data_IF_328978990236
#
_entry.id   IF_328978990236
#
_cell.length_a   1.000
_cell.length_b   1.000
_cell.length_c   1.000
_cell.angle_alpha   90.00
_cell.angle_beta   90.00
_cell.angle_gamma   90.00
#
_symmetry.space_group_name_H-M   'P 1'
#
loop_
_entity.id
_entity.type
_entity.pdbx_description
1 polymer ?
#
# COMPACT_ATOMS: atom_id res chain seq x y z
N UNK A 1 10.94 3.54 28.77
CA UNK A 1 10.00 4.51 28.71
C UNK A 1 8.94 3.74 28.10
N UNK A 2 7.84 4.24 28.18
CA UNK A 2 6.85 5.02 28.78
C UNK A 2 6.35 5.40 27.18
N UNK A 3 5.71 5.22 26.49
CA UNK A 3 5.42 6.32 24.98
C UNK A 3 5.32 7.61 25.62
N UNK A 4 6.31 8.29 25.27
CA UNK A 4 6.63 9.53 25.22
C UNK A 4 5.31 9.72 23.53
N UNK A 5 4.70 9.64 24.04
CA UNK A 5 3.72 10.25 22.68
C UNK A 5 3.47 11.79 22.95
N UNK A 6 3.88 12.86 22.62
CA UNK A 6 3.41 14.10 22.85
C UNK A 6 2.89 14.07 22.05
N UNK A 7 1.27 13.57 22.66
CA UNK A 7 -0.10 14.09 21.85
C UNK A 7 -0.24 15.83 21.68
N UNK A 8 -0.06 15.87 20.82
CA UNK A 8 -0.83 17.17 20.26
C UNK A 8 -1.82 16.71 19.46
N UNK A 9 -2.97 17.68 20.26
CA UNK A 9 -4.20 17.40 20.01
C UNK A 9 -4.25 17.49 17.89
N UNK A 10 -3.94 16.46 17.23
CA UNK A 10 -4.21 16.54 16.01
C UNK A 10 -5.64 15.25 15.68
N UNK A 11 -6.88 16.64 15.44
CA UNK A 11 -8.36 16.09 15.37
C UNK A 11 -8.09 14.40 14.90
N UNK A 12 -8.03 13.50 16.09
CA UNK A 12 -8.12 12.43 15.52
C UNK A 12 -9.36 11.63 14.95
N UNK A 13 -10.69 12.40 14.70
CA UNK A 13 -11.78 11.91 14.51
C UNK A 13 -11.88 11.53 12.90
N UNK A 14 -10.84 12.32 12.05
CA UNK A 14 -11.23 12.16 10.87
C UNK A 14 -9.56 11.03 9.99
N UNK A 15 -8.65 10.69 10.76
CA UNK A 15 -7.73 9.75 10.61
C UNK A 15 -8.21 8.57 10.28
N UNK A 16 -9.24 7.94 10.57
CA UNK A 16 -9.02 6.61 11.00
C UNK A 16 -9.51 5.78 9.43
N UNK A 17 -10.09 6.65 8.83
CA UNK A 17 -10.77 5.63 7.72
C UNK A 17 -9.71 5.50 6.60
N UNK A 18 -8.83 6.57 5.80
CA UNK A 18 -7.84 7.16 5.43
C UNK A 18 -7.00 5.54 5.62
N UNK A 19 -6.43 5.54 6.95
CA UNK A 19 -5.40 4.37 7.64
C UNK A 19 -6.37 2.39 7.57
N UNK A 20 -7.87 2.90 7.64
CA UNK A 20 -8.09 1.64 7.09
C UNK A 20 -8.42 1.10 5.68
N UNK A 21 -7.98 2.00 5.11
CA UNK A 21 -8.36 1.84 3.46
C UNK A 21 -6.95 1.58 2.96
N UNK A 22 -6.01 1.76 3.14
CA UNK A 22 -4.49 1.52 3.14
C UNK A 22 -4.35 0.28 3.28
N UNK A 23 -4.86 -0.08 4.46
CA UNK A 23 -4.41 -0.99 5.23
C UNK A 23 -5.22 -2.48 4.91
N UNK A 24 -6.26 -2.53 4.32
CA UNK A 24 -7.33 -3.17 3.54
C UNK A 24 -6.50 -3.68 1.85
N UNK A 25 -6.37 -2.09 1.19
CA UNK A 25 -5.70 -2.11 -0.24
C UNK A 25 -4.38 -3.38 0.02
N UNK A 26 -3.61 -2.86 0.82
CA UNK A 26 -2.47 -3.34 0.74
C UNK A 26 -2.79 -4.58 0.88
N UNK A 27 -3.25 -4.85 1.99
CA UNK A 27 -3.45 -6.62 2.16
C UNK A 27 -4.18 -7.48 1.53
N UNK A 28 -4.74 -6.39 0.51
CA UNK A 28 -5.72 -7.22 -1.11
C UNK A 28 -4.68 -7.40 -1.82
N UNK A 29 -3.98 -6.14 -2.08
CA UNK A 29 -2.67 -6.16 -3.02
C UNK A 29 -1.63 -7.25 -2.72
N UNK A 30 -1.17 -7.41 -1.74
CA UNK A 30 -0.23 -8.71 -0.98
C UNK A 30 -0.94 -10.09 -1.53
N UNK A 31 -2.22 -10.18 -1.15
CA UNK A 31 -2.88 -11.61 -1.29
C UNK A 31 -2.83 -12.00 -2.76
N UNK A 32 -3.45 -10.58 -3.85
CA UNK A 32 -3.61 -11.05 -5.14
C UNK A 32 -1.98 -11.21 -5.61
N UNK A 33 -0.64 -10.93 -5.26
CA UNK A 33 0.30 -11.17 -6.23
C UNK A 33 0.89 -12.37 -5.66
N UNK A 34 0.73 -12.54 -4.48
CA UNK A 34 0.79 -14.04 -3.86
C UNK A 34 0.07 -15.45 -4.58
N UNK A 35 -1.48 -15.27 -4.45
CA UNK A 35 -1.97 -15.98 -5.17
C UNK A 35 -2.03 -15.84 -6.80
N UNK A 36 -1.14 -14.89 -7.88
CA UNK A 36 -1.30 -14.89 -8.79
C UNK A 36 -0.59 -16.00 -9.49
N UNK A 37 0.06 -17.45 -9.09
CA UNK A 37 0.68 -18.10 -9.83
C UNK A 37 -0.22 -19.36 -9.74
N UNK A 38 -1.07 -19.61 -8.56
CA UNK A 38 -2.50 -20.47 -8.22
C UNK A 38 -2.97 -20.36 -9.31
N UNK A 39 -3.56 -19.03 -9.73
CA UNK A 39 -4.45 -18.70 -10.61
C UNK A 39 -3.81 -18.92 -12.03
N UNK A 40 -2.21 -18.61 -12.87
CA UNK A 40 -1.82 -18.03 -13.81
C UNK A 40 -0.36 -19.18 -13.88
N UNK A 41 -0.29 -19.90 -13.96
CA UNK A 41 0.83 -21.10 -13.45
C UNK A 41 2.13 -20.19 -14.43
N UNK A 42 1.47 -20.23 -15.95
CA UNK A 42 2.45 -19.65 -16.65
C UNK A 42 2.68 -18.68 -17.46
N UNK A 43 1.78 -17.43 -16.29
CA UNK A 43 1.71 -15.84 -16.64
C UNK A 43 3.06 -15.53 -15.47
N UNK A 44 4.07 -14.64 -16.25
CA UNK A 44 4.44 -13.73 -15.24
C UNK A 44 3.83 -12.31 -15.16
N UNK A 45 3.97 -11.96 -13.48
CA UNK A 45 3.12 -10.82 -13.19
C UNK A 45 4.13 -9.60 -13.46
N UNK A 46 4.29 -8.97 -14.90
CA UNK A 46 5.01 -8.37 -15.93
C UNK A 46 5.50 -6.73 -15.17
N UNK A 47 4.32 -6.15 -14.18
CA UNK A 47 3.68 -5.38 -13.76
C UNK A 47 3.67 -4.99 -12.21
N UNK A 48 3.40 -4.64 -11.55
CA UNK A 48 3.30 -4.67 -9.74
C UNK A 48 2.11 -4.12 -10.00
N UNK A 49 0.57 -4.80 -9.53
CA UNK A 49 -0.44 -4.53 -9.69
C UNK A 49 -0.73 -3.82 -8.53
N UNK A 50 -1.32 -2.69 -8.40
CA UNK A 50 -2.28 -1.95 -7.04
C UNK A 50 -3.02 -1.56 -7.20
N UNK A 51 -3.73 -1.47 -6.10
CA UNK A 51 -5.62 -0.61 -6.20
C UNK A 51 -5.46 0.67 -5.31
N UNK A 52 -6.80 1.56 -5.72
CA UNK A 52 -6.68 2.26 -4.58
C UNK A 52 -8.39 1.78 -4.78
N UNK A 53 -8.86 3.00 -2.81
CA UNK A 53 -10.00 2.60 -2.65
C UNK A 53 -10.48 3.94 -1.81
N UNK A 54 -11.87 3.66 -1.88
CA UNK A 54 -13.11 4.58 -1.48
C UNK A 54 -13.72 3.95 -0.45
N UNK A 55 -13.81 4.81 0.50
CA UNK A 55 -15.02 4.45 1.62
C UNK A 55 -15.77 5.39 1.46
N UNK A 56 -17.30 4.65 1.37
CA UNK A 56 -18.49 5.37 1.59
C UNK A 56 -19.13 4.63 2.48
N UNK A 57 -19.73 5.92 3.70
CA UNK A 57 -20.68 5.44 4.76
C UNK A 57 -22.02 5.89 4.35
N UNK A 58 -22.59 4.95 4.62
CA UNK A 58 -24.05 4.77 4.34
C UNK A 58 -24.64 4.74 6.01
N UNK A 59 -26.09 5.80 5.57
CA UNK A 59 -26.62 5.61 7.17
C UNK A 59 -27.57 4.45 7.60
N UNK A 60 -27.60 3.95 7.01
CA UNK A 60 -28.54 2.60 7.25
C UNK A 60 -28.05 1.47 6.14
N UNK A 61 -29.12 -0.12 6.79
CA UNK A 61 -28.47 -1.01 6.00
C UNK A 61 -29.44 -1.15 4.73
N UNK A 62 -30.77 -0.08 4.64
CA UNK A 62 -31.33 0.18 3.67
C UNK A 62 -30.35 0.74 2.15
N UNK A 63 -29.43 1.44 2.34
CA UNK A 63 -28.52 2.26 2.01
C UNK A 63 -27.80 1.79 1.45
N UNK A 64 -27.34 0.90 2.63
CA UNK A 64 -26.05 -0.55 2.09
C UNK A 64 -26.36 -0.93 1.10
N UNK A 65 -27.66 -2.06 1.30
CA UNK A 65 -28.60 -2.88 0.25
C UNK A 65 -28.72 -1.82 -1.16
N UNK A 66 -29.05 -1.07 -1.35
CA UNK A 66 -29.27 -0.19 -2.37
C UNK A 66 -28.16 -0.08 -3.10
N UNK A 67 -26.91 0.30 -2.69
CA UNK A 67 -25.73 0.77 -3.27
C UNK A 67 -25.19 -0.72 -3.54
N UNK A 68 -25.38 -2.02 -3.06
CA UNK A 68 -24.40 -2.99 -3.63
C UNK A 68 -25.49 -3.28 -4.86
N UNK A 69 -26.82 -3.48 -4.70
CA UNK A 69 -27.35 -3.53 -5.98
C UNK A 69 -26.99 -2.83 -7.02
N UNK A 70 -27.42 -1.56 -6.89
CA UNK A 70 -26.75 -0.49 -7.83
C UNK A 70 -25.33 -1.37 -8.50
N UNK A 71 -24.45 -1.71 -7.58
CA UNK A 71 -22.88 -2.13 -8.17
C UNK A 71 -23.55 -3.52 -8.96
N UNK A 72 -23.77 -4.53 -8.89
CA UNK A 72 -25.07 -5.36 -9.24
C UNK A 72 -24.93 -5.11 -11.15
N UNK A 73 -26.10 -3.94 -10.83
CA UNK A 73 -26.17 -3.54 -12.13
C UNK A 73 -25.37 -3.09 -13.06
N UNK A 74 -24.46 -2.22 -12.72
CA UNK A 74 -23.16 -1.73 -13.13
C UNK A 74 -22.75 -2.40 -13.71
N UNK A 75 -22.50 -3.30 -12.87
CA UNK A 75 -21.59 -4.97 -13.36
C UNK A 75 -22.19 -5.29 -15.06
N UNK A 76 -22.97 -5.38 -14.75
CA UNK A 76 -24.50 -6.06 -15.71
C UNK A 76 -23.99 -5.18 -16.98
N UNK A 77 -24.23 -3.93 -16.88
CA UNK A 77 -24.48 -2.78 -17.68
C UNK A 77 -22.99 -2.95 -18.80
N UNK A 78 -21.64 -2.88 -17.50
CA UNK A 78 -20.86 -2.99 -18.31
C UNK A 78 -20.01 -3.98 -18.90
N UNK A 79 -20.18 -5.23 -18.55
CA UNK A 79 -19.99 -6.47 -19.08
C UNK A 79 -20.99 -6.60 -20.18
N UNK A 80 -21.61 -6.50 -20.37
CA UNK A 80 -22.92 -6.39 -21.46
C UNK A 80 -22.58 -5.49 -22.58
N UNK A 81 -22.09 -4.13 -22.18
CA UNK A 81 -21.04 -3.52 -22.93
C UNK A 81 -20.25 -3.71 -23.59
N UNK A 82 -19.01 -4.71 -22.71
CA UNK A 82 -17.80 -4.83 -23.26
C UNK A 82 -18.02 -6.32 -24.10
N UNK A 83 -18.91 -6.92 -24.11
CA UNK A 83 -18.65 -8.50 -24.70
C UNK A 83 -19.42 -7.46 -26.13
N UNK A 84 -20.35 -6.81 -26.42
CA UNK A 84 -20.97 -6.35 -27.64
C UNK A 84 -19.56 -5.57 -27.89
N UNK A 85 -18.75 -4.97 -27.23
CA UNK A 85 -17.66 -3.54 -28.24
C UNK A 85 -16.59 -5.12 -28.49
N UNK A 86 -15.92 -5.51 -27.91
CA UNK A 86 -15.15 -6.71 -27.97
C UNK A 86 -15.41 -7.65 -29.24
N UNK A 87 -16.68 -8.13 -28.98
CA UNK A 87 -16.97 -9.03 -30.52
C UNK A 87 -17.32 -8.10 -31.55
N UNK A 88 -18.08 -6.90 -31.95
CA UNK A 88 -17.45 -5.74 -32.83
C UNK A 88 -15.69 -5.29 -33.25
N UNK A 89 -14.89 -5.80 -32.65
CA UNK A 89 -13.34 -5.60 -32.65
C UNK A 89 -13.04 -6.62 -33.43
N UNK A 90 -13.45 -7.28 -32.66
CA UNK A 90 -13.29 -9.15 -33.29
C UNK A 90 -13.67 -9.32 -34.83
N UNK A 91 -14.76 -8.53 -35.25
CA UNK A 91 -15.45 -9.07 -36.46
C UNK A 91 -14.67 -7.82 -37.13
N UNK A 92 -13.80 -7.28 -37.05
CA UNK A 92 -12.47 -6.18 -37.94
C UNK A 92 -13.03 -5.03 -38.09
N UNK A 93 -13.76 -4.53 -36.90
CA UNK A 93 -13.99 -3.02 -36.61
C UNK A 93 -13.13 -2.51 -35.77
N UNK A 94 -12.81 -1.09 -36.18
CA UNK A 94 -11.70 -0.36 -35.35
C UNK A 94 -12.49 0.18 -33.77
N UNK A 95 -11.97 0.28 -33.09
CA UNK A 95 -12.48 0.65 -31.32
C UNK A 95 -13.35 1.72 -31.94
N UNK A 96 -13.09 2.74 -32.58
CA UNK A 96 -14.17 4.08 -32.86
C UNK A 96 -15.67 3.26 -33.32
N UNK A 97 -15.21 2.49 -34.47
CA UNK A 97 -16.59 1.53 -35.08
C UNK A 97 -17.11 1.12 -33.95
N UNK A 98 -16.89 0.63 -33.51
CA UNK A 98 -17.29 -0.18 -32.14
C UNK A 98 -17.98 0.59 -31.58
N UNK A 99 -17.52 2.07 -30.78
CA UNK A 99 -18.15 2.65 -30.16
C UNK A 99 -19.30 3.79 -30.67
N UNK A 100 -19.21 3.97 -32.04
CA UNK A 100 -19.93 4.47 -32.36
C UNK A 100 -21.70 3.58 -32.92
N UNK A 101 -21.65 2.44 -33.13
CA UNK A 101 -22.29 1.08 -33.34
C UNK A 101 -22.93 1.08 -32.04
N UNK A 102 -22.59 1.61 -31.22
CA UNK A 102 -23.28 0.98 -29.68
C UNK A 102 -23.49 2.06 -29.12
N UNK A 103 -23.48 3.08 -29.03
CA UNK A 103 -23.23 4.71 -28.87
C UNK A 103 -25.09 5.05 -28.80
N UNK A 104 -25.65 5.43 -27.75
CA UNK A 104 -27.00 5.13 -28.02
C UNK A 104 -28.13 4.05 -27.71
N UNK A 105 -27.45 2.77 -27.91
CA UNK A 105 -28.11 1.41 -27.58
C UNK A 105 -28.77 0.93 -26.18
N UNK A 106 -29.46 0.66 -26.10
CA UNK A 106 -30.31 -0.06 -24.56
C UNK A 106 -30.10 -1.26 -24.55
N UNK A 107 -30.08 -1.85 -23.57
CA UNK A 107 -30.13 -3.28 -23.16
C UNK A 107 -29.97 -4.72 -24.05
N UNK A 108 -31.73 -3.99 -24.87
CA UNK A 108 -32.40 -5.12 -25.76
C UNK A 108 -31.70 -5.04 -27.23
N UNK A 109 -30.81 -3.90 -27.45
CA UNK A 109 -30.41 -3.78 -28.50
C UNK A 109 -28.98 -4.34 -28.53
N UNK A 110 -28.78 -4.32 -27.53
CA UNK A 110 -27.24 -4.89 -27.34
C UNK A 110 -27.51 -7.00 -27.45
N UNK A 111 -28.56 -7.07 -26.61
CA UNK A 111 -28.69 -8.37 -26.77
C UNK A 111 -29.05 -9.07 -28.26
N UNK A 112 -29.85 -8.16 -29.45
CA UNK A 112 -30.10 -8.66 -30.05
C UNK A 112 -28.78 -8.66 -31.08
N UNK A 113 -27.98 -7.86 -31.22
CA UNK A 113 -26.59 -7.67 -31.59
C UNK A 113 -26.05 -9.14 -31.41
N UNK A 114 -25.48 -9.01 -29.94
CA UNK A 114 -25.05 -10.40 -29.89
C UNK A 114 -25.61 -11.47 -30.16
N UNK A 115 -27.02 -11.52 -30.22
CA UNK A 115 -27.94 -13.20 -30.77
C UNK A 115 -27.68 -12.89 -32.59
N UNK A 116 -28.22 -11.99 -33.00
CA UNK A 116 -28.07 -11.90 -34.62
C UNK A 116 -26.16 -11.96 -35.03
N UNK A 117 -25.63 -10.85 -34.60
CA UNK A 117 -24.32 -11.19 -35.45
C UNK A 117 -23.39 -11.98 -34.88
N UNK A 118 -23.42 -12.67 -33.54
CA UNK A 118 -22.66 -13.33 -33.01
C UNK A 118 -22.94 -14.74 -32.40
N UNK A 119 -24.38 -14.96 -32.89
CA UNK A 119 -25.03 -16.16 -31.85
C UNK A 119 -25.02 -16.56 -30.68
N UNK A 120 -24.44 -15.08 -30.00
CA UNK A 120 -24.25 -15.28 -28.56
C UNK A 120 -25.57 -14.63 -27.99
N UNK A 121 -25.91 -15.93 -26.61
CA UNK A 121 -27.13 -15.11 -25.76
C UNK A 121 -26.06 -14.88 -24.43
N UNK A 122 -26.44 -13.58 -24.33
CA UNK A 122 -25.59 -12.95 -22.89
C UNK A 122 -25.80 -13.70 -21.66
N UNK A 123 -27.10 -14.36 -21.65
CA UNK A 123 -27.93 -15.13 -20.59
C UNK A 123 -27.04 -16.10 -20.05
N UNK A 124 -26.26 -16.65 -20.86
CA UNK A 124 -25.52 -18.23 -20.87
C UNK A 124 -24.26 -18.27 -20.36
N UNK A 125 -23.91 -16.32 -20.64
CA UNK A 125 -22.46 -15.85 -19.75
C UNK A 125 -22.39 -16.33 -18.21
N UNK A 126 -20.92 -17.00 -18.11
CA UNK A 126 -20.90 -17.07 -16.68
C UNK A 126 -21.47 -16.11 -15.75
N UNK A 127 -22.37 -16.49 -14.42
CA UNK A 127 -22.63 -15.72 -13.70
C UNK A 127 -21.62 -14.39 -12.92
N UNK A 128 -20.58 -14.91 -12.78
CA UNK A 128 -19.62 -13.66 -12.52
C UNK A 128 -18.96 -12.95 -12.46
N UNK A 129 -19.46 -12.94 -14.51
CA UNK A 129 -19.42 -11.96 -15.31
C UNK A 129 -20.77 -10.78 -15.45
N UNK A 130 -21.55 -11.23 -15.23
CA UNK A 130 -23.01 -11.16 -15.41
C UNK A 130 -23.79 -10.33 -13.87
N UNK A 131 -23.44 -10.70 -12.98
CA UNK A 131 -23.22 -10.56 -11.17
C UNK A 131 -22.67 -10.05 -10.61
N UNK A 132 -20.76 -10.19 -11.39
CA UNK A 132 -19.37 -10.06 -9.87
C UNK A 132 -19.83 -11.04 -9.16
N UNK A 133 -19.02 -10.41 -8.06
CA UNK A 133 -18.47 -11.67 -6.92
C UNK A 133 -18.80 -11.10 -5.77
N UNK A 134 -19.82 -11.87 -5.11
CA UNK A 134 -19.90 -11.21 -3.62
C UNK A 134 -19.03 -12.09 -2.85
N UNK A 135 -18.41 -11.67 -1.69
CA UNK A 135 -17.64 -12.31 -0.49
C UNK A 135 -18.74 -11.90 0.74
N UNK A 136 -18.69 -13.21 1.57
CA UNK A 136 -19.63 -12.85 2.77
C UNK A 136 -19.65 -14.11 3.79
N UNK A 137 -19.78 -14.11 5.01
CA UNK A 137 -19.61 -15.27 5.90
C UNK A 137 -20.83 -15.50 5.77
N UNK A 138 -20.67 -17.10 5.33
CA UNK A 138 -22.06 -17.95 5.25
C UNK A 138 -22.01 -18.74 6.77
N UNK A 139 -23.19 -19.19 7.03
CA UNK A 139 -23.48 -19.73 8.42
C UNK A 139 -23.33 -21.22 8.05
N UNK A 140 -22.69 -21.93 8.48
CA UNK A 140 -22.37 -23.85 8.34
C UNK A 140 -22.27 -24.70 9.33
N UNK A 141 -22.71 -25.72 9.45
CA UNK A 141 -22.42 -26.57 10.72
C UNK A 141 -21.22 -27.03 10.36
N UNK A 142 -20.54 -27.14 11.57
CA UNK A 142 -19.39 -27.57 11.19
C UNK A 142 -18.93 -28.95 12.20
N UNK A 143 -19.08 -29.83 11.88
CA UNK A 143 -18.23 -30.39 13.67
C UNK A 143 -17.17 -30.46 14.19
N UNK A 144 -17.54 -30.21 15.38
CA UNK A 144 -16.30 -29.63 16.23
C UNK A 144 -15.40 -30.66 17.09
N UNK A 145 -16.49 -31.62 17.67
CA UNK A 145 -15.57 -32.55 18.02
C UNK A 145 -16.74 -34.24 17.89
N UNK A 146 -16.30 -35.16 18.39
CA UNK A 146 -16.66 -36.30 18.22
C UNK A 146 -16.85 -36.52 19.65
N UNK A 147 -18.23 -37.37 19.89
CA UNK A 147 -18.45 -37.62 21.54
C UNK A 147 -17.99 -38.94 21.31
N UNK A 148 -18.46 -39.04 22.96
CA UNK A 148 -18.03 -40.54 23.37
C UNK A 148 -18.26 -41.49 22.95
N UNK A 149 -20.12 -41.62 22.22
CA UNK A 149 -20.56 -42.36 21.36
C UNK A 149 -20.07 -42.55 20.27
N UNK A 150 -19.59 -41.56 19.41
CA UNK A 150 -18.82 -41.58 18.35
C UNK A 150 -20.24 -40.54 17.33
N UNK A 151 -20.91 -39.80 17.73
CA UNK A 151 -21.59 -38.92 17.23
C UNK A 151 -20.79 -37.20 17.12
N UNK A 152 -21.08 -36.80 15.59
CA UNK A 152 -20.46 -35.60 15.52
C UNK A 152 -21.17 -34.48 16.40
N UNK A 153 -20.25 -33.81 17.15
CA UNK A 153 -21.36 -32.67 17.94
C UNK A 153 -20.85 -31.63 17.26
N UNK A 154 -22.19 -30.98 15.95
CA UNK A 154 -21.91 -29.95 15.33
C UNK A 154 -22.17 -28.41 15.98
N UNK A 155 -21.22 -27.65 15.41
CA UNK A 155 -21.25 -26.18 15.73
C UNK A 155 -21.64 -25.07 14.93
N UNK A 156 -22.20 -24.29 14.68
CA UNK A 156 -22.60 -23.33 13.57
C UNK A 156 -21.47 -22.77 13.60
N UNK A 157 -20.95 -22.19 12.53
CA UNK A 157 -19.61 -21.67 12.28
C UNK A 157 -20.09 -20.60 10.78
N UNK A 158 -18.96 -19.37 11.27
CA UNK A 158 -19.09 -18.33 10.13
C UNK A 158 -18.15 -19.11 9.01
N UNK A 159 -18.27 -18.74 7.96
CA UNK A 159 -17.13 -19.83 6.59
C UNK A 159 -17.17 -18.32 5.61
N UNK A 160 -15.95 -18.19 5.25
CA UNK A 160 -15.97 -17.27 3.99
C UNK A 160 -15.97 -18.21 2.84
N UNK A 161 -17.12 -17.33 2.15
CA UNK A 161 -17.88 -17.81 0.97
C UNK A 161 -17.64 -16.58 -0.47
N UNK A 162 -16.84 -16.96 -1.35
CA UNK A 162 -17.32 -16.37 -2.66
C UNK A 162 -18.44 -16.97 -3.42
N UNK A 163 -19.18 -15.81 -4.05
CA UNK A 163 -20.50 -16.20 -4.74
C UNK A 163 -20.89 -15.36 -5.62
N UNK A 164 -21.06 -15.93 -7.02
CA UNK A 164 -21.80 -15.18 -8.24
C UNK A 164 -23.34 -14.89 -7.96
N UNK A 165 -24.20 -14.63 -7.17
CA UNK A 165 -25.60 -13.99 -6.49
C UNK A 165 -26.18 -13.14 -7.10
N UNK A 166 -27.45 -13.32 -7.21
CA UNK A 166 -28.39 -12.21 -7.33
C UNK A 166 -28.53 -11.08 -5.69
N UNK A 167 -27.64 -10.17 -5.58
CA UNK A 167 -28.14 -9.67 -4.73
C UNK A 167 -28.71 -8.20 -4.36
N UNK A 168 -29.86 -7.90 -5.96
CA UNK A 168 -30.62 -7.24 -5.80
C UNK A 168 -32.02 -7.79 -5.64
N UNK A 169 -32.21 -8.93 -5.84
CA UNK A 169 -33.32 -9.48 -5.22
C UNK A 169 -33.53 -9.93 -3.53
N UNK A 170 -34.85 -10.05 -3.16
CA UNK A 170 -35.04 -9.63 -1.83
C UNK A 170 -34.45 -11.38 -1.05
N UNK A 171 -34.71 -12.65 -2.08
CA UNK A 171 -34.38 -13.78 -1.44
C UNK A 171 -32.79 -14.33 -1.01
N UNK A 172 -32.22 -13.35 -1.65
CA UNK A 172 -30.25 -13.55 -1.15
C UNK A 172 -30.44 -13.05 -0.11
N UNK A 173 -31.07 -11.84 0.70
CA UNK A 173 -31.23 -11.31 1.65
C UNK A 173 -31.68 -11.55 3.18
N UNK A 174 -33.20 -12.63 2.56
CA UNK A 174 -34.14 -13.12 3.56
C UNK A 174 -33.32 -14.53 3.73
N UNK A 175 -32.44 -15.02 2.88
CA UNK A 175 -31.91 -16.34 2.80
C UNK A 175 -30.88 -16.26 3.88
N UNK A 176 -30.16 -14.61 3.41
CA UNK A 176 -28.64 -15.05 4.79
C UNK A 176 -29.08 -13.37 5.62
N UNK A 177 -29.74 -13.54 6.47
CA UNK A 177 -29.86 -12.56 7.29
C UNK A 177 -28.98 -11.79 8.66
N UNK A 178 -28.00 -12.77 8.52
CA UNK A 178 -26.85 -12.63 9.01
C UNK A 178 -25.70 -11.82 8.93
N UNK A 179 -25.76 -11.45 7.12
CA UNK A 179 -24.60 -10.63 6.70
C UNK A 179 -24.28 -9.45 7.07
N UNK A 180 -25.85 -8.47 7.11
CA UNK A 180 -25.46 -7.25 7.62
C UNK A 180 -26.87 -6.91 8.71
N UNK A 181 -26.40 -8.05 10.19
CA UNK A 181 -26.79 -7.61 11.50
C UNK A 181 -26.63 -6.51 11.78
N UNK A 182 -27.06 -5.67 12.71
CA UNK A 182 -27.05 -4.66 13.79
C UNK A 182 -26.59 -5.02 14.78
N UNK A 183 -25.21 -4.91 15.43
CA UNK A 183 -24.07 -5.32 16.30
C UNK A 183 -25.09 -3.98 16.86
N UNK A 184 -24.59 -3.87 18.22
CA UNK A 184 -24.41 -2.70 19.58
C UNK A 184 -23.78 -1.81 18.81
N UNK A 185 -23.59 -1.27 17.87
CA UNK A 185 -23.00 0.04 17.43
C UNK A 185 -23.80 1.20 17.86
N UNK A 186 -22.97 1.85 18.86
CA UNK A 186 -23.31 2.73 19.66
C UNK A 186 -24.08 3.88 18.85
N UNK A 187 -25.00 4.28 18.83
CA UNK A 187 -25.32 5.56 17.58
C UNK A 187 -25.39 6.88 17.30
N UNK A 188 -23.58 7.11 18.22
CA UNK A 188 -23.04 8.37 18.62
C UNK A 188 -22.03 8.93 17.46
N UNK A 189 -22.17 8.42 16.83
CA UNK A 189 -21.21 8.77 15.46
C UNK A 189 -21.59 9.11 14.32
N UNK A 190 -23.21 9.47 14.09
CA UNK A 190 -23.31 10.19 12.89
C UNK A 190 -22.84 12.03 12.90
N UNK A 191 -21.83 12.02 12.54
CA UNK A 191 -21.25 13.41 12.39
C UNK A 191 -20.38 13.17 10.82
N UNK A 192 -21.11 14.04 10.24
CA UNK A 192 -20.43 14.12 9.28
C UNK A 192 -20.31 13.27 7.92
N UNK A 193 -20.97 12.18 7.28
CA UNK A 193 -21.09 11.10 6.40
C UNK A 193 -20.54 11.82 4.79
N UNK A 194 -19.26 11.41 4.69
CA UNK A 194 -18.38 12.04 3.29
C UNK A 194 -17.50 12.96 3.39
N UNK A 195 -17.24 13.04 4.10
CA UNK A 195 -15.86 14.09 3.94
C UNK A 195 -14.39 13.03 3.25
N UNK A 196 -14.92 13.23 2.12
CA UNK A 196 -13.86 13.82 0.73
C UNK A 196 -12.45 14.02 1.24
N UNK A 197 -11.89 14.18 1.95
CA UNK A 197 -10.75 15.00 2.49
C UNK A 197 -9.87 15.38 0.80
N UNK A 198 -10.23 16.13 0.91
CA UNK A 198 -8.91 17.35 -0.52
C UNK A 198 -7.88 17.56 0.34
N UNK A 199 -6.40 17.22 -0.14
CA UNK A 199 -5.48 18.53 0.56
C UNK A 199 -5.80 19.56 0.08
N UNK A 200 -5.78 20.77 1.12
CA UNK A 200 -5.44 21.98 0.21
C UNK A 200 -4.32 21.89 -0.86
N UNK A 201 -4.89 23.02 -1.79
CA UNK A 201 -3.73 23.52 -2.65
C UNK A 201 -2.52 24.01 -1.97
N UNK A 202 -1.49 23.89 -3.04
CA UNK A 202 0.13 24.51 -2.47
C UNK A 202 0.55 24.42 -1.56
N UNK A 203 -0.21 23.24 -1.02
CA UNK A 203 0.16 22.61 0.58
C UNK A 203 1.09 21.89 -0.21
N UNK A 204 2.41 21.40 0.34
CA UNK A 204 3.55 20.17 0.34
C UNK A 204 2.70 18.75 0.74
N UNK A 205 2.42 17.80 0.57
CA UNK A 205 2.10 16.25 0.94
C UNK A 205 3.12 15.42 1.65
N UNK A 206 3.24 14.96 2.67
CA UNK A 206 4.04 13.82 2.97
C UNK A 206 3.15 12.61 2.82
N UNK A 207 3.42 11.61 2.42
CA UNK A 207 2.55 10.43 2.59
C UNK A 207 3.42 9.33 3.34
N UNK A 208 3.65 8.94 4.50
CA UNK A 208 4.24 8.15 5.08
C UNK A 208 3.77 6.85 4.89
N UNK A 209 4.20 5.99 4.87
CA UNK A 209 4.43 4.32 4.70
C UNK A 209 5.07 3.62 5.60
N UNK A 210 4.28 2.82 6.56
CA UNK A 210 4.72 1.64 7.72
C UNK A 210 3.78 0.36 7.02
N UNK A 211 5.59 -0.27 7.54
CA UNK A 211 4.94 -1.65 7.27
C UNK A 211 4.38 -2.40 9.02
N UNK A 212 2.97 -3.32 9.11
CA UNK A 212 2.46 -3.22 9.68
C UNK A 212 2.87 -4.91 10.30
N UNK A 213 2.93 -4.93 11.49
CA UNK A 213 3.30 -5.91 12.25
C UNK A 213 4.50 -7.08 11.86
N UNK A 214 5.48 -5.71 12.03
CA UNK A 214 6.92 -5.80 11.21
C UNK A 214 7.96 -6.95 12.00
N UNK A 215 7.63 -6.95 13.85
CA UNK A 215 8.32 -7.64 14.10
C UNK A 215 8.40 -9.07 14.03
N UNK A 216 7.06 -9.67 14.42
CA UNK A 216 6.43 -10.70 13.70
C UNK A 216 7.25 -11.25 12.26
N UNK A 217 6.54 -10.41 11.30
CA UNK A 217 7.26 -10.48 9.87
C UNK A 217 8.80 -10.73 9.86
N UNK A 218 9.46 -10.29 10.47
CA UNK A 218 11.22 -10.21 10.10
C UNK A 218 11.58 -11.51 11.71
N UNK A 219 10.98 -11.99 11.78
CA UNK A 219 11.03 -12.95 12.92
C UNK A 219 10.83 -14.11 12.08
N UNK A 220 9.47 -14.09 11.11
CA UNK A 220 9.64 -15.22 10.36
C UNK A 220 10.48 -15.43 9.69
N UNK A 221 10.80 -14.32 8.60
CA UNK A 221 11.94 -14.06 7.81
C UNK A 221 13.27 -14.47 8.23
N UNK A 222 13.35 -14.10 9.50
CA UNK A 222 14.55 -14.13 10.22
C UNK A 222 15.94 -13.55 10.02
N UNK A 223 15.21 -11.94 9.70
CA UNK A 223 16.16 -10.49 9.75
C UNK A 223 17.23 -10.79 10.83
N UNK A 224 18.00 -10.05 10.14
CA UNK A 224 19.78 -9.88 11.29
C UNK A 224 18.88 -9.23 11.91
N UNK A 225 19.50 -8.84 13.38
CA UNK A 225 18.95 -7.66 14.27
C UNK A 225 20.93 -7.15 14.60
N UNK A 226 20.62 -5.72 14.32
CA UNK A 226 19.58 -5.23 14.79
C UNK A 226 19.06 -4.47 14.00
N UNK A 227 20.09 -4.82 12.86
CA UNK A 227 19.37 -4.18 11.35
C UNK A 227 19.51 -5.33 10.10
N UNK A 228 18.54 -5.33 9.36
CA UNK A 228 18.99 -6.22 8.03
C UNK A 228 19.24 -5.09 7.02
N UNK A 229 20.40 -5.75 5.96
CA UNK A 229 20.85 -5.02 4.96
C UNK A 229 20.25 -5.05 3.61
N UNK A 230 19.68 -6.32 3.71
CA UNK A 230 18.67 -6.87 2.62
C UNK A 230 17.29 -6.35 2.68
N UNK A 231 17.21 -6.23 3.81
CA UNK A 231 15.69 -5.93 3.76
C UNK A 231 15.38 -4.41 3.78
N UNK A 232 16.56 -3.38 4.40
CA UNK A 232 16.75 -1.73 4.03
C UNK A 232 16.95 -2.08 2.55
N UNK A 233 17.69 -2.36 1.62
CA UNK A 233 18.03 -2.49 -0.03
C UNK A 233 16.94 -3.17 -0.86
N UNK A 234 15.73 -3.98 0.03
CA UNK A 234 14.63 -3.86 -0.67
C UNK A 234 13.72 -2.93 -0.39
N UNK A 235 13.54 -2.46 0.77
CA UNK A 235 12.52 -0.85 1.47
C UNK A 235 13.09 0.13 0.46
N UNK A 236 14.49 0.42 -0.41
CA UNK A 236 15.31 1.55 -0.90
C UNK A 236 14.65 1.34 -2.00
N UNK A 237 14.99 0.26 -2.81
CA UNK A 237 14.72 -0.45 -3.93
C UNK A 237 12.78 0.18 -4.26
N UNK A 238 12.64 -0.64 -3.53
CA UNK A 238 11.06 -0.55 -3.31
C UNK A 238 10.47 1.28 -3.93
N UNK A 239 10.80 2.27 -2.96
CA UNK A 239 11.31 3.73 -2.74
C UNK A 239 11.62 4.62 -4.05
N UNK A 240 12.54 3.68 -4.48
CA UNK A 240 13.31 4.03 -5.66
C UNK A 240 11.90 4.53 -6.88
N UNK A 241 11.51 3.09 -7.53
CA UNK A 241 10.79 2.61 -8.07
C UNK A 241 9.58 3.22 -7.63
N UNK A 242 8.86 3.59 -6.78
CA UNK A 242 7.79 4.59 -6.29
C UNK A 242 8.01 5.65 -6.55
N UNK A 243 9.55 6.65 -6.81
CA UNK A 243 9.66 7.76 -7.18
C UNK A 243 9.94 7.59 -8.65
N UNK A 244 10.31 6.72 -9.15
CA UNK A 244 9.85 6.52 -10.80
C UNK A 244 8.80 6.50 -11.28
N UNK A 245 7.98 5.86 -10.62
CA UNK A 245 6.20 5.98 -11.11
C UNK A 245 5.57 7.06 -11.15
N UNK A 246 5.78 7.82 -9.73
CA UNK A 246 4.87 9.30 -9.40
C UNK A 246 6.13 10.51 -9.58
N UNK A 247 6.04 11.48 -10.65
CA UNK A 247 6.96 12.30 -11.10
C UNK A 247 6.93 13.16 -9.91
N UNK A 248 5.34 13.31 -8.82
CA UNK A 248 5.08 14.32 -8.25
C UNK A 248 5.80 14.29 -6.99
N UNK A 249 6.74 12.53 -6.55
CA UNK A 249 7.78 12.64 -5.44
C UNK A 249 8.97 13.28 -5.84
N UNK A 250 9.07 14.76 -4.95
CA UNK A 250 10.15 15.32 -5.22
C UNK A 250 11.28 14.84 -4.01
N UNK A 251 11.21 13.89 -3.13
CA UNK A 251 12.17 13.24 -1.99
C UNK A 251 11.41 12.15 -1.59
N UNK A 252 12.29 11.07 -0.75
CA UNK A 252 12.09 10.02 -0.17
C UNK A 252 12.74 10.34 0.97
N UNK A 253 12.16 9.71 2.51
CA UNK A 253 13.08 9.46 3.03
C UNK A 253 12.38 8.28 4.09
N UNK A 254 13.65 6.84 4.14
CA UNK A 254 13.55 5.50 4.85
C UNK A 254 14.16 5.16 5.82
N UNK A 255 13.83 4.72 7.15
CA UNK A 255 14.33 3.55 8.10
C UNK A 255 13.81 2.93 8.08
N UNK A 256 14.43 1.87 8.94
CA UNK A 256 13.34 0.33 9.46
C UNK A 256 12.27 0.23 8.77
N UNK A 257 11.35 -0.18 8.64
CA UNK A 257 10.29 -0.46 8.16
C UNK A 257 9.16 0.57 8.11
N UNK A 258 9.67 1.48 7.28
CA UNK A 258 9.10 3.19 7.03
C UNK A 258 9.46 3.91 6.08
N UNK A 259 8.80 4.37 5.40
CA UNK A 259 9.62 5.70 4.22
C UNK A 259 8.15 6.72 4.02
N UNK A 260 8.90 7.98 4.50
CA UNK A 260 8.29 9.24 4.27
C UNK A 260 8.52 9.95 2.40
N UNK A 261 7.36 10.07 1.57
CA UNK A 261 7.57 10.49 0.02
C UNK A 261 6.70 11.76 0.58
N UNK A 262 7.65 13.00 0.09
CA UNK A 262 7.06 14.47 -0.21
C UNK A 262 6.82 14.70 -1.66
N UNK A 263 5.57 14.61 -1.47
CA UNK A 263 4.81 15.43 -2.61
C UNK A 263 5.12 16.93 -3.19
N UNK A 264 5.60 17.51 -4.50
CA UNK A 264 5.32 18.59 -4.65
C UNK A 264 4.08 19.55 -3.93
N UNK A 265 4.01 20.85 -3.78
CA UNK A 265 2.86 21.63 -3.66
C UNK A 265 1.99 21.64 -4.39
N UNK A 266 2.05 21.70 -5.71
CA UNK A 266 1.40 21.60 -7.03
C UNK A 266 0.98 20.41 -7.06
N UNK A 267 1.13 19.03 -6.57
CA UNK A 267 0.72 18.09 -7.19
C UNK A 267 -1.16 18.39 -7.22
N UNK A 268 -1.17 17.80 -8.44
CA UNK A 268 -2.48 17.43 -8.96
C UNK A 268 -2.88 15.93 -8.40
N UNK A 269 -1.87 15.04 -8.48
CA UNK A 269 -2.65 13.66 -8.29
C UNK A 269 -3.47 13.29 -7.50
N UNK A 270 -4.21 12.77 -8.40
CA UNK A 270 -5.63 12.50 -8.09
C UNK A 270 -6.59 13.58 -7.40
N UNK A 271 -6.71 14.47 -8.06
CA UNK A 271 -7.27 15.90 -7.51
C UNK A 271 -7.02 15.99 -6.02
N UNK A 272 -5.96 15.56 -5.31
CA UNK A 272 -5.43 15.57 -4.48
C UNK A 272 -6.49 14.96 -2.96
N UNK A 273 -6.92 14.13 -3.45
CA UNK A 273 -7.72 13.36 -2.66
C UNK A 273 -6.88 12.20 -1.83
N UNK A 274 -6.96 12.71 -0.61
CA UNK A 274 -6.49 11.46 0.75
C UNK A 274 -6.41 10.19 0.76
N UNK A 275 -7.87 9.84 0.28
CA UNK A 275 -7.85 8.35 0.16
C UNK A 275 -7.31 7.70 -0.89
N UNK A 276 -7.63 8.74 -2.26
CA UNK A 276 -7.03 7.79 -3.39
C UNK A 276 -5.37 7.65 -3.35
N UNK A 277 -4.83 9.11 -2.89
CA UNK A 277 -3.40 9.10 -2.68
C UNK A 277 -2.79 7.73 -1.56
N UNK A 278 -3.17 7.59 -0.20
CA UNK A 278 -2.73 6.70 0.58
C UNK A 278 -3.29 5.69 0.13
N UNK A 279 -4.22 5.17 0.01
CA UNK A 279 -4.59 3.59 -0.73
C UNK A 279 -3.89 3.35 -1.75
N UNK A 280 -3.39 4.00 -2.80
CA UNK A 280 -2.59 3.69 -4.26
C UNK A 280 -1.31 3.92 -3.78
N UNK A 281 -0.83 4.94 -3.00
CA UNK A 281 1.04 4.62 -2.12
C UNK A 281 1.07 3.61 -1.25
N UNK A 282 0.34 2.85 -0.54
CA UNK A 282 0.39 1.69 -0.16
C UNK A 282 0.19 0.61 -0.76
N UNK A 283 -0.58 0.42 -1.51
CA UNK A 283 -0.95 -0.44 -2.34
C UNK A 283 0.51 -0.55 -3.38
N UNK A 284 0.37 0.41 -3.60
CA UNK A 284 1.79 0.26 -5.05
C UNK A 284 3.15 -0.03 -4.59
N UNK A 285 3.53 0.49 -2.87
CA UNK A 285 4.52 -0.22 -2.70
C UNK A 285 4.45 -1.19 -1.85
N UNK A 286 3.45 -1.90 -1.60
CA UNK A 286 3.41 -3.50 -1.44
C UNK A 286 3.52 -4.33 -2.36
N UNK A 287 2.93 -3.89 -3.51
CA UNK A 287 3.47 -4.38 -4.77
C UNK A 287 4.84 -4.48 -5.41
N UNK A 288 5.53 -3.70 -4.76
CA UNK A 288 6.93 -3.36 -5.55
C UNK A 288 7.69 -4.31 -4.50
N UNK A 289 7.76 -4.19 -3.27
CA UNK A 289 8.27 -4.97 -1.95
C UNK A 289 8.11 -6.04 -2.47
N UNK A 290 6.94 -6.81 -2.73
CA UNK A 290 6.76 -8.29 -3.26
C UNK A 290 7.59 -8.73 -4.53
N UNK A 291 7.30 -7.95 -5.42
CA UNK A 291 7.93 -7.93 -6.61
C UNK A 291 9.22 -8.53 -6.95
N UNK A 292 9.78 -7.44 -6.01
CA UNK A 292 11.03 -7.41 -5.78
C UNK A 292 12.08 -8.48 -4.76
N UNK A 293 10.81 -9.26 -4.36
CA UNK A 293 11.34 -9.84 -2.58
C UNK A 293 12.60 -10.98 -3.05
N UNK A 294 11.96 -11.66 -4.31
CA UNK A 294 13.01 -12.92 -4.81
C UNK A 294 14.38 -12.03 -5.75
N UNK A 295 14.46 -11.09 -5.77
CA UNK A 295 15.45 -10.15 -6.17
C UNK A 295 16.74 -10.29 -4.92
N UNK A 296 16.35 -9.92 -3.97
CA UNK A 296 16.68 -9.75 -2.24
C UNK A 296 17.08 -10.88 -1.48
N UNK A 297 15.70 -11.65 -1.94
CA UNK A 297 15.92 -12.92 -0.94
C UNK A 297 15.55 -13.92 -2.12
N UNK A 298 16.86 -14.48 -2.92
CA UNK A 298 16.46 -15.84 -3.38
C UNK A 298 16.11 -17.08 -3.14
N UNK A 299 16.20 -17.05 -1.96
CA UNK A 299 16.38 -18.46 -1.26
C UNK A 299 15.35 -18.42 0.03
N UNK A 300 15.04 -17.23 0.04
CA UNK A 300 14.01 -17.02 1.51
C UNK A 300 12.54 -17.10 0.85
N UNK A 301 11.04 -17.71 1.10
CA UNK A 301 10.04 -17.99 0.67
C UNK A 301 9.23 -16.55 1.62
N UNK A 302 8.51 -16.09 0.86
CA UNK A 302 7.42 -14.83 1.13
C UNK A 302 6.30 -15.72 1.95
N UNK A 303 6.60 -16.31 2.97
CA UNK A 303 5.64 -16.79 4.02
C UNK A 303 4.58 -16.22 4.64
N UNK A 304 4.42 -14.78 5.05
CA UNK A 304 3.60 -14.04 5.85
C UNK A 304 2.96 -12.72 4.30
N UNK A 305 2.11 -12.50 4.05
CA UNK A 305 1.84 -11.05 3.49
C UNK A 305 2.28 -10.12 4.09
N UNK A 306 3.51 -8.96 3.65
CA UNK A 306 3.75 -8.02 3.56
C UNK A 306 2.32 -6.76 3.70
N UNK A 307 2.15 -5.92 4.68
CA UNK A 307 1.28 -5.10 4.26
C UNK A 307 1.68 -3.25 5.19
N UNK A 308 1.53 -3.09 4.36
CA UNK A 308 1.54 -1.51 4.68
C UNK A 308 0.26 -0.42 4.96
N UNK A 309 0.41 0.17 6.05
CA UNK A 309 -0.25 1.56 6.31
C UNK A 309 0.21 2.80 5.90
N UNK A 310 -0.74 3.63 5.33
CA UNK A 310 -0.38 4.68 4.96
C UNK A 310 -1.07 6.03 5.63
N UNK A 311 -0.52 7.17 5.85
CA UNK A 311 -0.48 8.15 7.05
C UNK A 311 -0.20 9.13 5.99
N UNK A 312 -1.16 10.53 5.97
CA UNK A 312 -0.77 12.07 5.28
C UNK A 312 -0.31 13.25 5.94
N UNK A 313 0.47 13.91 6.29
CA UNK A 313 0.63 15.57 6.52
C UNK A 313 0.67 16.38 5.33
N UNK A 314 0.39 17.32 6.11
CA UNK A 314 0.42 19.08 4.80
C UNK A 314 0.66 19.79 5.67
N UNK A 315 1.51 20.41 4.74
CA UNK A 315 2.39 21.35 5.26
C UNK A 315 2.65 22.85 4.33
N UNK A 316 2.15 24.08 4.71
CA UNK A 316 2.66 24.40 3.70
C UNK A 316 3.71 25.25 3.64
N UNK A 317 4.87 25.22 4.01
CA UNK A 317 6.09 25.87 4.02
C UNK A 317 6.92 24.48 3.92
N UNK A 318 8.14 24.66 2.82
CA UNK A 318 9.34 23.72 2.27
C UNK A 318 10.12 23.98 3.64
N UNK A 319 10.17 24.71 4.71
CA UNK A 319 10.69 24.73 5.78
C UNK A 319 10.09 23.73 6.92
N UNK A 320 9.16 23.78 7.05
CA UNK A 320 8.29 23.08 7.90
C UNK A 320 8.59 21.19 7.55
N UNK A 321 9.12 21.39 6.00
CA UNK A 321 9.24 19.94 5.61
C UNK A 321 10.69 19.57 5.88
N UNK A 322 11.39 20.22 5.76
CA UNK A 322 13.13 20.01 6.49
C UNK A 322 12.82 19.81 7.63
N UNK A 323 12.22 20.46 8.45
CA UNK A 323 12.14 20.16 10.44
C UNK A 323 11.80 18.91 10.27
N UNK A 324 10.89 18.68 9.73
CA UNK A 324 9.74 16.92 9.88
C UNK A 324 11.00 16.03 9.31
N UNK A 325 11.66 16.38 8.21
CA UNK A 325 12.69 15.55 7.54
C UNK A 325 13.54 14.92 8.11
N UNK A 326 14.21 16.52 9.16
CA UNK A 326 15.41 16.16 10.21
C UNK A 326 14.73 15.51 11.55
N UNK A 327 13.71 15.91 11.85
CA UNK A 327 13.20 14.88 13.33
C UNK A 327 13.53 13.78 12.85
N UNK A 328 12.54 13.08 11.83
CA UNK A 328 12.69 11.75 11.73
C UNK A 328 14.18 11.13 11.36
N UNK A 329 15.33 11.81 11.04
CA UNK A 329 16.72 11.63 11.12
C UNK A 329 17.12 10.80 12.35
N UNK A 330 16.94 12.21 13.05
CA UNK A 330 16.74 12.29 14.52
C UNK A 330 16.60 10.84 15.25
N UNK A 331 15.01 10.43 15.03
CA UNK A 331 14.81 9.10 15.10
C UNK A 331 15.17 8.05 15.04
N UNK A 332 15.76 8.09 13.82
CA UNK A 332 16.36 7.13 13.30
C UNK A 332 18.10 6.71 13.88
N UNK A 333 18.40 7.77 13.88
CA UNK A 333 19.79 7.78 14.98
C UNK A 333 19.39 7.25 16.61
N UNK A 334 18.70 7.86 17.18
CA UNK A 334 18.38 7.81 18.49
C UNK A 334 17.75 6.10 17.98
N UNK A 335 16.60 5.64 17.30
CA UNK A 335 16.51 4.29 17.47
C UNK A 335 17.48 2.80 16.98
N UNK A 336 18.14 3.45 16.07
CA UNK A 336 19.52 2.54 15.55
C UNK A 336 20.53 2.72 16.73
N UNK A 337 20.77 3.26 17.41
CA UNK A 337 21.68 3.49 18.52
C UNK A 337 21.36 2.57 19.72
N UNK A 338 20.04 2.63 20.31
CA UNK A 338 18.95 1.96 21.04
C UNK A 338 19.13 0.18 20.58
N UNK A 339 18.59 -0.09 19.51
CA UNK A 339 18.10 -1.38 19.09
C UNK A 339 19.92 -1.83 19.08
N UNK A 340 21.01 -1.36 18.74
CA UNK A 340 22.25 -1.36 18.74
C UNK A 340 22.79 -2.02 19.67
N UNK A 341 22.55 -1.64 20.74
CA UNK A 341 22.87 -1.45 22.28
C UNK A 341 22.08 -3.16 23.36
N UNK A 342 20.86 -2.79 22.47
CA UNK A 342 19.71 -3.85 22.90
C UNK A 342 20.03 -5.24 22.77
N UNK A 343 20.33 -5.31 21.00
CA UNK A 343 20.72 -6.41 20.73
C UNK A 343 22.32 -7.37 20.87
N UNK A 344 23.20 -6.08 20.95
CA UNK A 344 24.58 -6.38 21.27
C UNK A 344 24.37 -7.21 22.87
N UNK A 345 23.35 -6.71 23.51
CA UNK A 345 23.02 -7.39 25.19
C UNK A 345 22.43 -8.57 25.26
N UNK A 346 21.23 -8.78 24.21
CA UNK A 346 21.05 -9.77 24.14
C UNK A 346 21.64 -11.00 24.07
N UNK A 347 22.47 -10.62 22.30
CA UNK A 347 23.60 -11.33 22.04
C UNK A 347 24.86 -12.20 23.11
N UNK A 348 25.13 -10.78 24.08
CA UNK A 348 25.82 -11.39 24.98
C UNK A 348 25.46 -12.16 26.39
N UNK A 349 24.39 -12.73 26.06
CA UNK A 349 23.30 -13.79 26.57
C UNK A 349 22.67 -13.51 27.88
N UNK A 350 22.32 -11.70 27.92
CA UNK A 350 20.97 -10.96 28.84
C UNK A 350 19.91 -11.35 27.79
N UNK A 351 18.26 -11.43 28.80
CA UNK A 351 17.01 -11.58 28.45
C UNK A 351 16.97 -9.83 27.78
N UNK A 352 15.50 -9.92 26.99
CA UNK A 352 15.46 -9.18 26.35
C UNK A 352 15.17 -7.93 27.37
N UNK A 353 14.30 -8.37 28.49
CA UNK A 353 13.71 -7.89 30.30
C UNK A 353 15.23 -7.27 30.75
N UNK A 354 15.81 -7.86 30.92
CA UNK A 354 16.93 -7.14 31.83
C UNK A 354 18.02 -6.31 30.65
N UNK A 355 18.14 -6.43 29.55
CA UNK A 355 18.87 -5.68 28.15
C UNK A 355 17.88 -4.17 28.15
N UNK A 356 16.63 -3.99 28.76
CA UNK A 356 15.22 -3.24 28.35
C UNK A 356 15.95 -2.30 29.50
N UNK A 357 15.56 -2.94 31.34
CA UNK A 357 16.00 -2.48 32.25
C UNK A 357 17.44 -2.16 32.42
N UNK A 358 18.72 -1.81 31.53
CA UNK A 358 19.66 -1.84 31.64
C UNK A 358 19.86 -0.01 30.35
N UNK A 359 19.38 -0.38 29.95
CA UNK A 359 18.71 0.65 28.56
C UNK A 359 18.29 1.79 29.24
N UNK A 360 17.07 1.42 30.04
CA UNK A 360 16.28 2.63 30.87
C UNK A 360 16.96 3.89 31.26
N UNK A 361 16.59 5.08 30.92
CA UNK A 361 16.97 6.42 31.13
C UNK A 361 18.67 6.45 30.84
N UNK A 362 19.18 5.81 30.07
CA UNK A 362 20.61 6.18 29.15
C UNK A 362 20.62 7.21 28.28
N UNK A 363 21.06 7.92 28.39
CA UNK A 363 21.58 8.97 27.34
C UNK A 363 22.14 8.66 26.17
N UNK A 364 22.48 9.06 24.69
CA UNK A 364 22.76 8.60 23.93
C UNK A 364 25.01 8.46 23.97
N UNK A 365 25.47 9.38 25.00
CA UNK A 365 26.41 9.21 25.28
C UNK A 365 27.32 8.38 25.96
N UNK A 366 25.89 7.70 27.21
CA UNK A 366 25.99 6.21 27.64
C UNK A 366 25.75 5.21 26.98
N UNK A 367 25.43 5.08 25.87
CA UNK A 367 24.76 4.16 24.95
C UNK A 367 25.86 3.80 23.93
N UNK A 368 26.66 4.92 23.72
CA UNK A 368 28.38 4.73 23.18
C UNK A 368 29.21 4.38 23.72
N UNK A 369 28.97 4.62 25.14
CA UNK A 369 30.92 4.25 26.15
C UNK A 369 29.84 2.95 26.44
N UNK A 370 28.93 2.32 26.40
CA UNK A 370 28.29 1.09 26.32
C UNK A 370 28.98 -0.15 25.47
N UNK A 371 28.47 0.29 24.27
CA UNK A 371 29.00 -0.05 22.85
C UNK A 371 30.56 -0.69 22.90
N UNK A 372 31.59 0.95 23.17
CA UNK A 372 32.83 0.97 23.21
C UNK A 372 33.51 0.06 24.51
N UNK A 373 32.92 0.21 25.68
CA UNK A 373 33.33 -0.36 26.54
C UNK A 373 33.20 -2.13 26.75
N UNK A 374 31.93 -2.87 26.57
CA UNK A 374 31.69 -3.87 26.57
C UNK A 374 31.92 -4.98 25.65
N UNK A 375 31.58 -4.20 24.16
CA UNK A 375 31.78 -4.78 23.04
C UNK A 375 32.84 -4.21 22.31
N UNK A 376 33.53 -3.37 22.70
CA UNK A 376 34.81 -3.29 21.72
C UNK A 376 34.17 -2.30 20.53
N UNK A 377 33.09 -2.13 19.99
CA UNK A 377 32.35 -1.45 18.95
C UNK A 377 32.28 0.05 19.31
N UNK A 378 32.35 0.76 18.05
CA UNK A 378 32.46 2.17 17.84
C UNK A 378 30.91 2.33 17.05
N UNK A 379 30.03 2.90 17.33
CA UNK A 379 28.86 3.02 16.98
C UNK A 379 29.33 4.13 15.65
N UNK A 380 30.54 4.90 16.00
CA UNK A 380 30.38 5.90 14.59
C UNK A 380 31.39 5.15 13.44
N UNK A 381 31.40 3.96 13.77
CA UNK A 381 31.77 2.93 12.34
C UNK A 381 30.59 2.19 11.74
N UNK A 382 29.79 2.20 12.38
CA UNK A 382 28.24 1.74 11.90
C UNK A 382 28.19 2.27 10.33
N UNK A 383 27.51 1.19 9.56
CA UNK A 383 26.99 1.47 8.28
C UNK A 383 26.29 2.91 8.49
N UNK A 384 26.69 3.47 7.25
CA UNK A 384 26.01 5.10 7.29
C UNK A 384 23.83 4.79 7.11
N UNK A 385 23.83 4.17 6.37
CA UNK A 385 22.55 3.38 6.13
C UNK A 385 21.98 3.30 7.14
N UNK A 386 22.38 2.57 8.65
CA UNK A 386 21.46 2.09 9.69
C UNK A 386 21.69 3.44 10.56
N UNK A 387 22.62 4.13 10.36
CA UNK A 387 22.55 5.13 11.66
C UNK A 387 21.59 6.68 10.71
N UNK A 388 21.96 6.81 9.52
CA UNK A 388 21.45 8.16 9.16
C UNK A 388 19.80 7.71 7.95
N UNK A 389 19.68 6.55 8.02
CA UNK A 389 18.53 5.99 7.08
C UNK A 389 18.84 6.23 5.48
N UNK A 390 17.74 6.65 4.89
CA UNK A 390 18.24 6.32 3.18
C UNK A 390 17.59 7.72 2.86
N UNK A 391 17.68 8.40 2.29
CA UNK A 391 17.45 9.51 1.34
C UNK A 391 17.28 8.59 -0.02
N UNK A 392 16.16 9.29 -0.97
CA UNK A 392 15.62 8.90 -2.54
C UNK A 392 15.14 10.42 -3.27
N UNK A 393 16.19 10.74 -4.06
CA UNK A 393 15.86 11.84 -4.76
C UNK A 393 16.63 12.01 -6.15
N UNK A 394 15.93 12.73 -6.58
CA UNK A 394 16.15 12.95 -8.36
C UNK A 394 17.57 13.51 -8.69
N UNK A 395 18.33 13.25 -9.38
CA UNK A 395 19.73 14.00 -9.63
C UNK A 395 19.55 13.94 -11.39
N UNK A 396 20.02 14.89 -11.71
CA UNK A 396 20.86 15.41 -13.09
C UNK A 396 22.15 14.70 -13.33
N UNK A 397 22.09 14.02 -14.35
CA UNK A 397 23.23 12.91 -15.08
C UNK A 397 23.13 13.10 -16.79
N UNK A 398 24.32 13.84 -16.71
CA UNK A 398 25.13 13.71 -17.81
C UNK A 398 25.72 12.27 -19.07
N UNK A 399 24.04 12.09 -19.14
CA UNK A 399 25.00 10.87 -20.57
C UNK A 399 25.57 11.03 -21.72
N UNK A 400 26.56 10.78 -21.95
CA UNK A 400 27.57 10.76 -23.28
C UNK A 400 26.45 9.79 -23.91
N UNK A 401 25.96 10.53 -24.75
CA UNK A 401 25.05 9.60 -26.21
C UNK A 401 26.24 9.10 -26.73
N UNK A 402 25.99 7.59 -27.09
CA UNK A 402 27.06 6.58 -27.95
C UNK A 402 27.06 7.33 -29.51
N UNK A 403 28.39 8.13 -29.99
CA UNK A 403 28.11 8.31 -31.42
C UNK A 403 28.09 6.97 -32.21
N UNK A 404 27.04 6.59 -32.79
CA UNK A 404 26.71 5.97 -34.14
C UNK A 404 27.11 6.97 -35.24
N UNK A 405 28.01 7.20 -35.71
CA UNK A 405 29.04 7.50 -36.68
C UNK A 405 29.73 9.31 -36.75
N UNK A 406 30.87 9.05 -35.70
CA UNK A 406 31.57 9.89 -36.95
C UNK A 406 30.98 11.72 -35.84
N UNK A 407 30.49 11.87 -35.42
CA UNK A 407 30.05 13.19 -35.09
C UNK A 407 29.86 13.54 -33.65
N UNK A 408 30.54 14.91 -32.70
CA UNK A 408 30.50 15.55 -31.78
C UNK A 408 29.96 14.50 -30.96
N UNK A 409 29.82 14.15 -29.64
CA UNK A 409 28.65 13.64 -28.83
C UNK A 409 27.79 14.51 -28.19
N UNK A 410 26.49 14.60 -28.33
CA UNK A 410 25.90 15.43 -27.64
C UNK A 410 25.28 15.16 -26.48
N UNK A 411 25.73 15.61 -25.14
CA UNK A 411 25.34 15.08 -23.55
C UNK A 411 24.13 15.33 -23.81
N UNK A 412 23.34 14.26 -23.34
CA UNK A 412 21.80 14.38 -22.66
C UNK A 412 21.67 14.41 -21.80
N UNK A 413 21.23 15.64 -21.02
CA UNK A 413 20.55 15.53 -19.47
C UNK A 413 19.70 14.65 -19.37
N UNK A 414 19.90 13.62 -18.32
CA UNK A 414 18.70 12.59 -18.03
C UNK A 414 18.66 12.86 -16.55
N UNK A 415 17.71 12.89 -16.03
CA UNK A 415 16.93 12.62 -14.30
C UNK A 415 17.01 11.38 -13.93
N UNK A 416 17.90 10.89 -13.00
CA UNK A 416 18.49 9.49 -12.15
C UNK A 416 18.08 10.04 -10.73
N UNK A 417 17.37 8.59 -10.42
CA UNK A 417 16.59 8.12 -8.64
C UNK A 417 18.39 8.02 -7.91
N UNK A 418 18.62 8.53 -7.35
CA UNK A 418 19.50 8.16 -6.06
C UNK A 418 18.91 7.46 -4.79
N UNK A 419 19.84 6.88 -4.78
CA UNK A 419 19.61 6.71 -2.96
C UNK A 419 21.01 6.73 -2.49
N UNK A 420 20.78 7.69 -1.35
CA UNK A 420 22.13 8.45 -0.54
C UNK A 420 21.79 7.74 1.08
N UNK A 421 23.12 7.54 1.66
CA UNK A 421 22.73 7.70 3.40
C UNK A 421 23.48 9.24 4.27
N UNK A 422 22.85 10.17 3.78
CA UNK A 422 23.41 11.48 4.54
C UNK A 422 23.02 12.59 5.51
N UNK A 423 23.49 12.85 5.81
CA UNK A 423 22.76 14.00 7.19
C UNK A 423 22.04 14.42 6.33
N UNK A 424 20.76 15.05 6.58
CA UNK A 424 19.35 15.92 5.96
C UNK A 424 19.55 17.08 6.46
N UNK A 425 20.79 17.97 7.19
CA UNK A 425 20.97 19.41 7.63
C UNK A 425 20.81 20.08 6.51
N UNK A 426 21.25 22.01 7.01
CA UNK A 426 21.06 22.48 6.18
C UNK A 426 22.02 22.42 5.01
N UNK A 427 23.07 21.82 4.66
CA UNK A 427 23.83 21.59 4.06
C UNK A 427 23.64 20.78 2.85
N UNK A 428 22.78 19.89 3.38
CA UNK A 428 22.36 18.48 1.90
C UNK A 428 21.50 19.97 1.04
N UNK A 429 20.59 20.41 1.69
CA UNK A 429 19.19 21.10 0.89
C UNK A 429 20.06 22.09 0.51
N UNK A 430 20.86 22.64 0.86
CA UNK A 430 21.73 24.15 0.10
C UNK A 430 22.59 23.41 -1.40
N UNK A 431 22.73 22.07 -1.27
CA UNK A 431 23.89 21.62 -2.60
C UNK A 431 22.52 21.23 -3.21
N UNK A 432 21.71 21.08 -2.65
CA UNK A 432 20.44 19.80 -3.35
C UNK A 432 19.00 21.02 -3.75
N UNK A 433 19.51 22.21 -4.62
CA UNK A 433 18.41 23.19 -4.52
C UNK A 433 17.28 22.79 -5.12
N UNK A 434 17.47 21.93 -6.18
CA UNK A 434 16.54 21.53 -7.37
C UNK A 434 15.64 20.66 -6.74
N UNK A 435 15.53 20.23 -5.44
CA UNK A 435 14.99 19.07 -4.58
C UNK A 435 13.78 19.91 -4.24
N UNK A 436 13.95 21.61 -3.93
CA UNK A 436 13.44 22.46 -3.34
C UNK A 436 12.66 23.32 -4.07
N UNK A 437 12.78 23.61 -5.74
CA UNK A 437 12.51 24.56 -6.15
C UNK A 437 12.30 23.49 -8.18
N UNK A 438 10.72 23.57 -8.11
CA UNK A 438 10.26 23.03 -9.09
C UNK A 438 11.03 21.84 -10.25
N UNK A 439 11.01 20.34 -10.01
CA UNK A 439 10.98 19.97 -10.86
C UNK A 439 10.19 19.75 -12.11
N UNK A 440 9.99 20.81 -12.84
CA UNK A 440 9.25 20.99 -13.99
C UNK A 440 9.56 21.81 -14.76
N UNK A 441 10.67 21.17 -15.98
CA UNK A 441 11.13 21.32 -17.31
C UNK A 441 10.71 20.14 -17.97
#
# INVERSE_FOLDING_TARGET
MGKCSWHHDIDISTNNFSKILSLCVSYFTSVYVMKWKDFFPNKELKEPPYFDARAVCYPNLKTIRDYLAWRQVDCHINNQYNTCFWMLVKSGKSEQEAQLALKGTFAKDKNELLAKQFQINYDDELAMFRKGSSVYREKVETTVKIDDYGEPIKRPRLKVTVAHVDTIGTAFWENHPHILREGKFMHGFVKKFGINHIFSPCNWIIVRIIACQFDQFSTIHSFDKPNDETALRLMNESASLMMEQYPDIVFGYGFSNEYSFVFHEKSELYQRRESLILSSCSSYFTSLYMTKWKEFFPYTELMQTPHFEADALCYPKLKIICEYLSWRQAECHAGNQYNTCFWMLVKSGKSEKEAHEILKGTLSKDKNELLFQQFQMNYNNEPAMFRKGSCVYRRKVEELAGAEDGGNGTSRERWHVKVDHVDLGPGFWRKHPWLMTNCTQ
#
